data_IF_565375766610
#
_entry.id   IF_565375766610
#
_cell.length_a   1.000
_cell.length_b   1.000
_cell.length_c   1.000
_cell.angle_alpha   90.00
_cell.angle_beta   90.00
_cell.angle_gamma   90.00
#
_symmetry.space_group_name_H-M   'P 1'
#
loop_
_entity.id
_entity.type
_entity.pdbx_description
1 polymer ?
#
# COMPACT_ATOMS: atom_id res chain seq x y z
N UNK A 1 -6.88 -2.72 -1.63
CA UNK A 1 -6.07 -3.81 -0.90
C UNK A 1 -5.08 -2.76 0.16
N UNK A 2 -5.17 -3.06 1.59
CA UNK A 2 -4.43 -2.05 2.10
C UNK A 2 -4.23 -3.46 3.89
N UNK A 3 -3.69 -2.33 4.99
CA UNK A 3 -3.30 -2.99 5.87
C UNK A 3 -4.99 -3.19 6.89
N UNK A 4 -5.24 -4.35 7.43
CA UNK A 4 -6.74 -4.12 8.20
C UNK A 4 -7.20 -3.38 9.43
N UNK A 5 -6.06 -2.97 10.07
CA UNK A 5 -6.43 -1.36 11.22
C UNK A 5 -7.20 -0.72 10.03
N UNK A 6 -6.28 -0.45 9.08
CA UNK A 6 -6.45 0.76 8.18
C UNK A 6 -7.69 0.76 7.86
N UNK A 7 -8.52 -0.92 7.45
CA UNK A 7 -10.11 -0.48 7.48
C UNK A 7 -11.02 -0.29 8.47
N UNK A 8 -10.10 -0.94 9.46
CA UNK A 8 -10.99 -0.89 11.18
C UNK A 8 -11.04 1.01 11.34
N UNK A 9 -10.13 1.50 11.03
CA UNK A 9 -10.15 3.24 11.20
C UNK A 9 -11.18 3.59 10.37
N UNK A 10 -10.79 3.09 9.11
CA UNK A 10 -11.75 3.61 7.92
C UNK A 10 -13.16 3.42 8.10
N UNK A 11 -13.56 2.69 8.75
CA UNK A 11 -14.93 1.80 8.92
C UNK A 11 -15.62 2.71 10.67
N UNK A 12 -15.12 3.46 11.19
CA UNK A 12 -15.20 3.69 12.36
C UNK A 12 -15.45 5.51 11.75
N UNK A 13 -14.83 5.65 10.56
CA UNK A 13 -15.25 7.36 10.00
C UNK A 13 -16.41 7.51 9.72
N UNK A 14 -17.16 6.36 8.72
CA UNK A 14 -18.43 6.26 8.03
C UNK A 14 -18.18 6.64 6.75
N UNK A 15 -17.67 7.81 6.41
CA UNK A 15 -17.07 8.67 5.28
C UNK A 15 -15.77 9.04 5.05
N UNK A 16 -15.20 8.74 3.64
CA UNK A 16 -13.83 8.22 3.58
C UNK A 16 -13.35 9.60 2.34
N UNK A 17 -12.60 10.55 2.19
CA UNK A 17 -11.89 10.86 0.82
C UNK A 17 -11.40 9.67 0.27
N UNK A 18 -11.05 9.42 -1.12
CA UNK A 18 -10.22 8.87 -2.17
C UNK A 18 -9.29 10.25 -2.55
N UNK A 19 -7.94 10.00 -2.55
CA UNK A 19 -7.33 10.67 -3.17
C UNK A 19 -6.40 10.31 -4.10
N UNK A 20 -5.94 10.67 -5.55
CA UNK A 20 -4.98 10.06 -6.19
C UNK A 20 -3.64 10.84 -6.85
N UNK A 21 -2.81 10.72 -6.42
CA UNK A 21 -1.28 11.18 -7.22
C UNK A 21 -1.30 11.04 -8.67
N UNK A 22 -1.39 12.23 -9.32
CA UNK A 22 -1.93 12.27 -10.58
C UNK A 22 -0.26 13.80 -10.93
N UNK A 23 0.29 13.11 -12.08
CA UNK A 23 1.63 13.63 -13.06
C UNK A 23 1.17 14.91 -12.94
N UNK A 24 -0.25 15.71 -13.29
CA UNK A 24 -0.74 16.86 -13.53
C UNK A 24 -1.17 17.41 -12.73
N UNK A 25 -0.61 18.34 -12.07
CA UNK A 25 -1.64 19.34 -11.28
C UNK A 25 -3.53 19.39 -11.56
N UNK A 26 -4.22 19.13 -10.93
CA UNK A 26 -5.46 19.27 -11.02
C UNK A 26 -5.88 20.17 -10.15
N UNK A 27 -7.30 20.71 -10.03
CA UNK A 27 -8.07 21.85 -9.70
C UNK A 27 -8.43 21.32 -8.40
N UNK A 28 -8.87 20.33 -8.12
CA UNK A 28 -9.82 20.09 -7.03
C UNK A 28 -10.01 18.42 -7.00
N UNK A 29 -9.63 17.10 -5.96
CA UNK A 29 -10.47 15.64 -5.84
C UNK A 29 -11.65 15.58 -5.04
N UNK A 30 -12.32 15.03 -5.56
CA UNK A 30 -13.86 14.96 -5.03
C UNK A 30 -14.19 13.65 -4.53
N UNK A 31 -13.63 12.51 -4.76
CA UNK A 31 -14.55 11.16 -4.40
C UNK A 31 -14.46 11.04 -3.56
N UNK A 32 -15.55 10.41 -2.29
CA UNK A 32 -15.71 9.43 -1.41
C UNK A 32 -16.38 8.74 -1.50
N UNK A 33 -16.37 7.43 -0.54
CA UNK A 33 -16.84 6.34 -0.05
C UNK A 33 -17.44 6.24 0.88
N UNK A 34 -18.51 5.97 1.23
CA UNK A 34 -19.80 5.42 1.68
C UNK A 34 -18.77 4.45 2.68
N UNK A 35 -18.19 4.55 4.04
CA UNK A 35 -17.68 2.42 4.38
C UNK A 35 -19.23 1.69 4.57
N UNK A 36 -20.15 2.22 4.78
CA UNK A 36 -21.34 1.49 5.31
C UNK A 36 -21.58 0.31 3.61
N UNK A 37 -21.34 0.88 2.63
CA UNK A 37 -21.47 0.19 1.46
C UNK A 37 -20.39 -0.72 0.85
N UNK A 38 -19.23 -0.83 1.79
CA UNK A 38 -18.20 -1.83 1.51
C UNK A 38 -17.66 -2.64 2.32
N UNK A 39 -17.65 -3.72 1.04
CA UNK A 39 -17.53 -4.65 2.11
C UNK A 39 -16.18 -5.30 2.34
N UNK A 40 -15.25 -6.09 2.50
CA UNK A 40 -14.32 -6.02 3.19
C UNK A 40 -13.70 -8.09 2.98
N UNK A 41 -12.43 -8.26 2.75
CA UNK A 41 -12.22 -9.40 4.13
C UNK A 41 -10.66 -8.82 4.70
N UNK A 42 -10.70 -9.25 5.65
CA UNK A 42 -9.81 -9.03 6.74
C UNK A 42 -9.02 -10.13 7.44
N UNK A 43 -7.61 -10.26 7.36
CA UNK A 43 -6.88 -11.27 8.39
C UNK A 43 -6.29 -10.57 9.86
N UNK A 44 -6.36 -10.84 10.70
CA UNK A 44 -6.22 -10.20 11.73
C UNK A 44 -7.10 -10.18 12.96
N UNK A 45 -6.62 -9.02 13.91
CA UNK A 45 -7.70 -8.63 14.94
C UNK A 45 -6.97 -8.12 15.50
N UNK A 46 -7.69 -6.88 16.60
CA UNK A 46 -6.73 -6.22 17.57
C UNK A 46 -6.69 -6.76 18.59
N UNK A 47 -5.63 -6.48 19.44
CA UNK A 47 -4.67 -5.25 19.34
C UNK A 47 -3.77 -5.75 18.09
N UNK A 48 -3.45 -4.85 16.96
CA UNK A 48 -2.45 -4.79 15.89
C UNK A 48 -1.43 -4.90 16.78
N UNK A 49 -0.19 -5.71 15.78
CA UNK A 49 0.91 -5.72 16.54
C UNK A 49 1.39 -5.69 15.48
N UNK A 50 3.48 -6.12 15.03
CA UNK A 50 4.90 -6.16 14.30
C UNK A 50 4.16 -7.42 13.79
N UNK A 51 3.69 -8.38 14.38
CA UNK A 51 3.49 -10.04 14.26
C UNK A 51 2.66 -10.23 12.83
N UNK A 52 1.60 -9.10 13.29
CA UNK A 52 0.33 -9.65 11.86
C UNK A 52 -0.61 -10.81 12.16
N UNK A 53 -1.27 -11.32 11.43
CA UNK A 53 -1.08 -10.62 9.73
C UNK A 53 -2.16 -9.23 10.03
N UNK A 54 -1.92 -8.66 9.26
CA UNK A 54 -2.60 -6.85 9.30
C UNK A 54 -2.71 -6.80 7.67
N UNK A 55 -3.97 -7.78 7.10
CA UNK A 55 -3.93 -7.49 5.75
C UNK A 55 -5.58 -7.36 5.35
N UNK A 56 -5.73 -6.55 4.74
CA UNK A 56 -7.34 -6.60 4.03
C UNK A 56 -7.61 -5.96 2.61
N UNK A 57 -8.49 -6.64 2.48
CA UNK A 57 -8.96 -6.14 0.90
C UNK A 57 -10.57 -5.46 1.12
N UNK A 58 -10.61 -4.35 0.30
CA UNK A 58 -11.75 -3.69 0.25
C UNK A 58 -12.41 -3.35 -1.01
N UNK A 59 -13.61 -3.95 -1.71
CA UNK A 59 -14.29 -3.87 -2.65
C UNK A 59 -14.52 -2.21 -2.45
N UNK A 60 -14.85 -1.67 -4.52
CA UNK A 60 -15.23 -0.26 -4.45
C UNK A 60 -16.42 -0.77 -5.55
N UNK A 61 -17.47 0.58 -5.17
CA UNK A 61 -18.40 0.38 -5.84
C UNK A 61 -18.82 1.08 -7.14
N UNK A 62 -19.06 -0.19 -8.03
CA UNK A 62 -18.77 -0.12 -9.22
C UNK A 62 -18.64 1.40 -10.12
N UNK A 63 -19.32 2.15 -10.03
CA UNK A 63 -19.19 3.54 -10.50
C UNK A 63 -18.46 4.36 -10.01
N UNK A 64 -17.94 4.15 -8.80
CA UNK A 64 -16.18 4.65 -7.96
C UNK A 64 -15.21 4.06 -8.59
N UNK A 65 -15.01 2.80 -9.09
CA UNK A 65 -14.30 1.80 -9.99
C UNK A 65 -14.32 2.17 -10.94
N UNK A 66 -15.49 2.25 -12.15
CA UNK A 66 -15.32 2.64 -13.15
C UNK A 66 -15.08 4.34 -13.28
N UNK A 67 -15.18 5.21 -12.71
CA UNK A 67 -14.81 6.80 -12.62
C UNK A 67 -12.94 6.72 -12.01
N UNK A 68 -12.82 5.95 -11.44
CA UNK A 68 -11.03 6.22 -10.86
C UNK A 68 -10.25 5.52 -12.46
N UNK A 69 -10.79 4.54 -13.25
CA UNK A 69 -9.92 3.96 -14.18
C UNK A 69 -10.41 5.02 -15.25
N UNK A 70 -11.40 5.25 -15.51
CA UNK A 70 -12.02 6.45 -16.37
C UNK A 70 -11.02 7.74 -16.19
N UNK A 71 -10.35 8.33 -14.84
CA UNK A 71 -9.66 9.20 -14.96
C UNK A 71 -8.17 8.24 -14.60
N UNK A 72 -7.53 7.23 -15.21
CA UNK A 72 -6.29 7.17 -15.54
C UNK A 72 -5.89 6.17 -14.14
N UNK A 73 -6.67 5.85 -12.98
CA UNK A 73 -5.96 4.98 -12.49
C UNK A 73 -6.23 3.43 -12.60
N UNK A 74 -4.66 2.93 -12.72
CA UNK A 74 -4.76 1.16 -13.27
C UNK A 74 -5.02 0.47 -11.90
N UNK A 75 -5.78 -0.84 -12.34
CA UNK A 75 -6.18 -1.56 -11.20
C UNK A 75 -5.28 -2.89 -11.21
N UNK A 76 -4.77 -3.46 -10.72
CA UNK A 76 -3.79 -5.03 -10.81
C UNK A 76 -4.92 -6.35 -10.70
N UNK A 77 -4.45 -6.48 -11.65
CA UNK A 77 -5.37 -8.21 -11.66
C UNK A 77 -4.58 -9.41 -10.59
N UNK A 78 -4.77 -9.82 -9.36
CA UNK A 78 -4.42 -10.80 -9.14
C UNK A 78 -4.08 -11.79 -9.04
N UNK A 79 -5.24 -12.25 -9.94
CA UNK A 79 -5.42 -13.60 -10.28
C UNK A 79 -4.42 -13.76 -11.40
N UNK A 80 -4.39 -12.75 -11.99
CA UNK A 80 -3.64 -13.25 -13.80
C UNK A 80 -2.59 -13.46 -12.77
N UNK A 81 -1.41 -12.74 -12.19
CA UNK A 81 -0.51 -12.64 -11.14
C UNK A 81 -0.40 -13.66 -10.12
N UNK A 82 -1.01 -14.55 -9.78
CA UNK A 82 -1.43 -16.17 -8.99
C UNK A 82 0.04 -16.74 -9.94
N UNK A 83 0.20 -17.15 -10.79
CA UNK A 83 0.65 -17.80 -11.39
C UNK A 83 2.40 -17.33 -11.51
N UNK A 84 2.70 -16.06 -11.52
CA UNK A 84 3.95 -15.32 -11.26
C UNK A 84 4.71 -16.04 -9.56
N UNK A 85 3.80 -16.16 -8.82
CA UNK A 85 4.02 -16.84 -7.51
C UNK A 85 4.30 -18.29 -7.52
N UNK A 86 3.71 -18.61 -8.57
CA UNK A 86 4.13 -20.28 -9.20
C UNK A 86 5.46 -20.63 -9.52
N UNK A 87 5.96 -19.62 -9.65
CA UNK A 87 7.51 -19.51 -11.23
C UNK A 87 8.42 -19.10 -9.97
N UNK A 88 7.82 -18.30 -9.12
CA UNK A 88 8.96 -17.97 -8.22
C UNK A 88 9.94 -16.56 -8.85
N UNK A 89 9.24 -16.12 -9.63
CA UNK A 89 9.59 -15.01 -10.60
C UNK A 89 9.69 -13.64 -10.35
N UNK A 90 9.94 -13.35 -9.34
CA UNK A 90 10.20 -11.93 -8.79
C UNK A 90 11.50 -11.69 -8.95
N UNK A 91 11.70 -11.77 -9.97
CA UNK A 91 13.17 -11.76 -10.93
C UNK A 91 14.42 -11.27 -10.17
N UNK A 92 15.86 -11.15 -10.45
CA UNK A 92 17.08 -11.22 -9.64
C UNK A 92 17.45 -10.00 -10.01
N UNK A 93 16.74 -9.46 -10.78
CA UNK A 93 16.73 -7.90 -11.40
C UNK A 93 16.09 -6.76 -11.32
N UNK A 94 16.23 -5.97 -10.24
CA UNK A 94 15.41 -5.13 -9.90
C UNK A 94 15.83 -4.20 -8.64
N UNK A 95 15.35 -3.31 -8.58
CA UNK A 95 15.26 -2.61 -6.85
C UNK A 95 14.32 -2.89 -5.99
N UNK A 96 14.16 -2.49 -4.62
CA UNK A 96 12.86 -3.44 -3.85
C UNK A 96 12.46 -1.70 -3.50
N UNK A 97 11.02 -1.26 -3.55
CA UNK A 97 10.63 0.02 -3.32
C UNK A 97 9.32 -0.15 -2.57
N UNK A 98 9.08 1.01 -1.09
CA UNK A 98 7.75 0.95 -0.82
C UNK A 98 7.28 2.26 -1.22
N UNK A 99 6.30 2.46 -1.38
CA UNK A 99 4.97 3.40 -2.19
C UNK A 99 3.87 3.58 -0.99
N UNK A 100 3.94 5.14 -0.76
CA UNK A 100 2.51 5.49 0.39
C UNK A 100 2.74 6.37 0.66
N UNK A 101 1.38 6.94 1.27
CA UNK A 101 1.22 8.53 1.74
C UNK A 101 1.79 8.79 3.19
N UNK A 102 2.86 9.83 3.28
CA UNK A 102 3.36 10.33 4.22
C UNK A 102 2.71 11.11 5.05
N UNK A 103 2.19 10.30 6.16
CA UNK A 103 1.64 11.10 7.29
C UNK A 103 2.38 12.59 7.78
N UNK A 104 3.25 12.49 8.48
CA UNK A 104 3.99 13.81 8.67
C UNK A 104 4.25 14.61 7.64
N UNK A 105 4.20 14.51 6.18
CA UNK A 105 3.95 15.49 5.00
C UNK A 105 3.10 15.76 4.91
N UNK A 106 1.40 15.45 5.58
CA UNK A 106 0.83 15.44 5.16
C UNK A 106 0.29 17.15 6.50
N UNK A 107 -1.03 18.05 5.45
CA UNK A 107 -0.94 19.31 6.54
C UNK A 107 -2.12 19.85 5.95
N UNK A 108 -3.07 20.22 6.70
CA UNK A 108 -4.50 21.82 6.25
C UNK A 108 -3.39 23.02 5.19
N UNK A 109 -3.96 23.16 4.62
CA UNK A 109 -3.57 24.34 3.17
C UNK A 109 -4.69 25.05 3.46
N UNK A 110 -5.67 24.87 3.96
CA UNK A 110 -6.75 25.73 3.72
C UNK A 110 -8.13 25.09 4.38
N UNK A 111 -8.95 25.59 5.21
CA UNK A 111 -10.13 25.32 5.57
C UNK A 111 -11.45 26.65 5.57
N UNK A 112 -12.59 26.23 5.42
CA UNK A 112 -13.85 26.93 5.26
C UNK A 112 -14.52 26.41 6.06
N UNK A 113 -15.87 26.62 6.35
CA UNK A 113 -17.18 26.02 7.14
C UNK A 113 -17.63 24.75 6.23
N UNK A 114 -17.76 24.67 5.32
CA UNK A 114 -18.02 23.70 4.71
C UNK A 114 -16.74 22.32 4.11
N UNK A 115 -15.45 23.16 3.74
CA UNK A 115 -14.31 22.49 3.17
C UNK A 115 -12.76 22.63 3.78
N UNK A 116 -12.14 21.87 3.55
CA UNK A 116 -11.10 21.45 4.03
C UNK A 116 -10.13 20.63 2.59
N UNK A 117 -8.84 22.24 2.84
CA UNK A 117 -7.76 21.24 1.75
C UNK A 117 -6.63 20.99 2.24
N UNK A 118 -6.31 20.09 1.56
CA UNK A 118 -5.40 18.95 2.31
C UNK A 118 -4.05 18.86 1.85
N UNK A 119 -3.03 19.44 2.02
CA UNK A 119 -1.70 18.52 1.06
C UNK A 119 -1.34 17.39 1.60
N UNK A 120 -1.39 16.64 0.58
CA UNK A 120 -1.01 15.27 0.72
C UNK A 120 0.18 14.64 -0.13
N UNK A 121 1.31 14.13 0.61
CA UNK A 121 2.48 13.69 -0.05
C UNK A 121 2.81 12.36 -0.30
N UNK A 122 2.86 11.44 -1.62
CA UNK A 122 3.44 10.21 -1.16
C UNK A 122 4.96 10.14 -1.38
N UNK A 123 5.09 9.01 -1.21
CA UNK A 123 6.61 9.09 -0.88
C UNK A 123 7.01 7.42 -2.01
N UNK A 124 8.46 7.26 -2.53
CA UNK A 124 9.03 5.89 -3.27
C UNK A 124 10.19 5.80 -2.45
N UNK A 125 10.52 4.66 -1.62
CA UNK A 125 11.54 4.50 -1.17
C UNK A 125 12.10 3.43 -1.68
N UNK A 126 13.54 3.53 -2.00
CA UNK A 126 14.29 2.80 -2.51
C UNK A 126 14.69 1.91 -0.95
N UNK A 127 15.17 0.39 -1.25
CA UNK A 127 15.91 -0.06 -0.04
C UNK A 127 15.84 -1.75 0.07
N UNK A 128 16.21 -2.46 0.80
CA UNK A 128 16.34 -3.79 1.08
C UNK A 128 15.32 -4.41 1.94
N UNK A 129 14.84 -5.88 1.35
CA UNK A 129 14.10 -7.08 2.18
C UNK A 129 15.25 -8.15 2.91
N UNK A 130 14.63 -7.90 4.38
CA UNK A 130 14.41 -9.53 4.66
C UNK A 130 12.94 -10.39 4.80
N UNK A 131 13.18 -11.70 4.51
CA UNK A 131 12.10 -12.38 4.72
C UNK A 131 11.62 -12.23 6.15
N UNK A 132 10.35 -12.43 6.37
CA UNK A 132 9.86 -12.54 7.69
C UNK A 132 8.89 -13.92 7.61
N UNK A 133 8.70 -14.60 8.97
CA UNK A 133 7.62 -15.54 9.19
C UNK A 133 6.87 -14.38 10.69
N UNK A 134 5.38 -13.93 9.54
CA UNK A 134 3.95 -13.78 10.03
C UNK A 134 3.30 -14.67 10.98
N UNK A 135 2.60 -14.19 11.98
CA UNK A 135 1.45 -14.96 12.34
C UNK A 135 0.27 -15.95 11.18
N UNK A 136 -0.24 -16.87 11.79
CA UNK A 136 -0.71 -17.67 11.30
C UNK A 136 0.16 -18.39 9.74
N UNK A 137 1.42 -18.58 9.51
CA UNK A 137 1.90 -18.68 9.10
C UNK A 137 1.82 -17.79 7.21
N UNK A 138 1.08 -16.56 7.88
CA UNK A 138 1.52 -15.70 6.57
C UNK A 138 3.48 -15.21 6.40
N UNK A 139 3.85 -14.94 4.85
CA UNK A 139 5.07 -14.58 4.68
C UNK A 139 4.56 -13.02 4.91
N UNK A 140 6.07 -12.38 5.40
CA UNK A 140 6.13 -11.30 5.34
C UNK A 140 7.43 -10.69 5.00
N UNK A 141 7.58 -9.43 4.96
CA UNK A 141 9.26 -9.01 4.53
C UNK A 141 9.48 -7.71 5.70
N UNK A 142 10.44 -7.78 5.93
CA UNK A 142 11.27 -6.43 6.86
C UNK A 142 11.84 -5.51 5.72
N UNK A 143 11.17 -4.27 5.73
CA UNK A 143 11.74 -3.44 4.93
C UNK A 143 12.28 -2.28 5.55
N UNK A 144 13.83 -2.57 5.03
CA UNK A 144 14.82 -1.04 5.40
C UNK A 144 14.98 -0.44 4.37
N UNK A 145 14.44 1.06 4.63
CA UNK A 145 14.46 2.41 3.50
C UNK A 145 16.41 2.24 3.57
N UNK A 146 16.39 2.61 2.27
CA UNK A 146 17.92 3.52 1.94
C UNK A 146 17.72 4.87 2.39
N UNK A 147 19.28 5.01 2.74
CA UNK A 147 19.90 6.16 3.26
C UNK A 147 20.71 6.66 1.65
N UNK A 148 20.38 8.44 1.57
CA UNK A 148 20.58 9.12 0.88
C UNK A 148 21.02 10.73 1.49
N UNK A 149 22.44 11.31 0.82
CA UNK A 149 22.73 12.17 1.73
C UNK A 149 22.02 13.60 1.16
N UNK A 150 21.41 13.41 -0.53
CA UNK A 150 20.52 14.32 -0.94
C UNK A 150 19.10 13.83 -0.70
N UNK A 151 18.66 13.36 0.47
CA UNK A 151 17.50 12.98 0.64
C UNK A 151 17.25 13.06 1.78
N UNK A 152 16.20 13.63 2.49
CA UNK A 152 15.58 13.68 3.97
C UNK A 152 14.38 12.71 3.89
N UNK A 153 14.85 11.57 4.47
CA UNK A 153 14.02 10.53 4.86
C UNK A 153 12.87 11.17 5.77
N UNK A 154 11.51 11.09 5.84
CA UNK A 154 10.53 11.02 7.04
C UNK A 154 11.02 11.19 8.10
N UNK A 155 10.53 11.02 9.02
CA UNK A 155 10.55 11.07 10.43
C UNK A 155 9.84 10.04 11.15
N UNK A 156 8.54 9.78 10.65
CA UNK A 156 8.09 8.23 10.52
C UNK A 156 6.97 8.04 9.19
N UNK A 157 7.20 6.83 8.86
CA UNK A 157 6.52 6.24 7.64
C UNK A 157 4.99 6.08 8.20
N UNK A 158 4.48 6.15 9.75
CA UNK A 158 2.74 6.76 9.64
C UNK A 158 2.27 7.20 8.49
N UNK A 159 1.17 6.74 8.47
CA UNK A 159 0.36 7.31 7.07
C UNK A 159 0.73 6.35 6.06
N UNK A 160 1.83 5.29 5.96
CA UNK A 160 2.20 4.75 4.53
C UNK A 160 1.24 3.30 4.56
N UNK A 161 0.93 2.72 5.92
CA UNK A 161 0.26 1.38 5.94
C UNK A 161 -1.07 1.29 5.07
N UNK A 162 -0.83 0.32 4.79
CA UNK A 162 -1.74 0.05 2.79
C UNK A 162 -0.97 0.51 1.77
N UNK A 163 -0.01 1.02 2.01
CA UNK A 163 0.60 0.93 0.83
C UNK A 163 1.47 -0.13 0.06
N UNK A 164 2.48 0.03 -0.90
CA UNK A 164 2.51 -1.49 -1.81
C UNK A 164 4.37 -1.48 -1.60
N UNK A 165 4.47 -2.50 -1.33
CA UNK A 165 5.79 -2.91 -1.41
C UNK A 165 5.84 -3.69 -2.83
N UNK A 166 7.01 -2.98 -3.69
CA UNK A 166 7.23 -3.48 -5.22
C UNK A 166 8.70 -3.75 -5.67
N UNK A 167 8.83 -4.44 -6.62
CA UNK A 167 10.00 -4.55 -7.18
C UNK A 167 10.07 -3.76 -8.58
N UNK A 168 11.35 -3.01 -8.68
CA UNK A 168 11.01 -1.69 -9.94
C UNK A 168 11.99 -2.66 -11.32
N UNK A 169 12.09 -2.72 -11.96
CA UNK A 169 12.44 -4.16 -12.92
C UNK A 169 13.41 -2.80 -14.14
N UNK A 170 14.17 -3.06 -14.31
CA UNK A 170 14.62 -1.95 -15.23
C UNK A 170 15.37 -3.45 -16.15
N UNK A 171 15.39 -2.51 -17.77
CA UNK A 171 15.69 -3.51 -19.01
C UNK A 171 17.33 -3.93 -19.25
N UNK A 172 17.93 -2.97 -18.60
CA UNK A 172 19.49 -2.76 -18.41
C UNK A 172 19.84 -2.02 -17.16
N UNK A 173 21.18 -1.97 -16.46
CA UNK A 173 21.49 -1.42 -14.96
C UNK A 173 20.93 -0.07 -15.23
N UNK A 174 21.73 0.49 -16.10
CA UNK A 174 21.49 1.89 -16.53
C UNK A 174 20.45 2.50 -17.25
N UNK A 175 19.63 2.13 -17.66
CA UNK A 175 17.78 2.43 -17.86
C UNK A 175 17.71 3.88 -17.34
N UNK A 176 17.33 4.35 -17.95
CA UNK A 176 16.35 5.66 -17.73
C UNK A 176 15.31 5.11 -17.58
N UNK A 177 14.68 4.02 -17.95
CA UNK A 177 13.10 4.00 -17.97
C UNK A 177 13.29 2.84 -16.77
N UNK A 178 12.33 2.40 -16.33
CA UNK A 178 11.09 1.04 -15.48
C UNK A 178 10.73 0.52 -16.77
N UNK A 179 11.16 -0.95 -17.24
CA UNK A 179 10.34 -1.72 -17.77
C UNK A 179 8.84 -2.40 -17.34
N UNK A 180 9.18 -2.79 -16.04
CA UNK A 180 8.07 -3.54 -15.10
C UNK A 180 7.79 -2.91 -13.60
N UNK A 181 7.21 -2.82 -12.91
CA UNK A 181 6.38 -2.91 -11.72
C UNK A 181 6.05 -4.04 -11.24
N UNK A 182 6.42 -4.96 -9.94
CA UNK A 182 6.19 -6.02 -9.67
C UNK A 182 5.56 -5.32 -8.61
N UNK A 183 4.27 -5.47 -8.18
CA UNK A 183 3.17 -5.49 -7.05
C UNK A 183 3.59 -6.87 -5.89
N UNK A 184 4.40 -7.09 -5.10
CA UNK A 184 4.93 -8.10 -4.29
C UNK A 184 3.88 -8.17 -2.47
N UNK A 185 3.83 -6.45 -1.72
CA UNK A 185 3.50 -6.90 -0.70
C UNK A 185 2.70 -5.44 -0.29
N UNK A 186 2.19 -5.55 1.00
CA UNK A 186 1.44 -4.67 1.47
C UNK A 186 1.97 -3.86 2.72
N UNK A 187 2.01 -2.58 3.33
CA UNK A 187 2.73 -2.10 4.22
C UNK A 187 2.15 -1.96 5.28
N UNK A 188 2.31 -2.81 6.87
CA UNK A 188 1.51 -2.45 7.78
C UNK A 188 2.05 -2.27 9.31
N UNK A 189 3.43 -1.82 9.01
CA UNK A 189 3.82 -1.95 10.75
C UNK A 189 5.31 -1.53 10.63
N UNK A 190 5.18 -0.39 11.31
CA UNK A 190 6.67 0.75 11.29
C UNK A 190 7.48 0.14 12.88
N UNK A 191 8.73 -0.20 13.01
CA UNK A 191 9.55 -0.38 14.07
C UNK A 191 9.73 0.61 14.74
N UNK A 192 9.67 0.88 16.27
CA UNK A 192 10.04 2.04 17.33
C UNK A 192 10.63 3.52 16.30
N UNK A 193 10.21 4.19 16.42
CA UNK A 193 10.97 5.66 15.83
C UNK A 193 12.18 5.96 16.57
N UNK A 194 12.59 5.31 17.97
CA UNK A 194 13.93 5.73 19.01
C UNK A 194 15.04 4.92 18.22
N UNK A 195 15.04 3.73 17.41
CA UNK A 195 15.64 2.93 16.95
C UNK A 195 16.20 3.25 15.76
N UNK A 196 17.71 3.32 15.69
CA UNK A 196 18.35 4.00 14.28
C UNK A 196 18.28 2.94 13.57
N UNK A 197 18.21 2.98 12.18
CA UNK A 197 17.69 2.02 11.27
C UNK A 197 16.16 1.60 11.17
N UNK A 198 15.03 2.89 10.61
CA UNK A 198 13.83 2.34 10.98
C UNK A 198 13.49 1.34 10.25
N UNK A 199 12.80 0.62 10.45
CA UNK A 199 11.94 -1.09 9.26
C UNK A 199 10.32 -0.84 9.24
N UNK A 200 9.96 -1.23 7.82
CA UNK A 200 8.67 -1.44 7.55
C UNK A 200 8.34 -2.45 7.40
N UNK A 201 7.37 -3.49 7.91
CA UNK A 201 7.09 -4.55 7.93
C UNK A 201 5.92 -4.45 7.25
N UNK A 202 5.96 -5.55 5.98
CA UNK A 202 5.14 -5.68 4.74
C UNK A 202 4.40 -6.84 4.83
N UNK A 203 3.46 -7.24 4.50
CA UNK A 203 2.76 -8.63 4.17
C UNK A 203 3.63 -9.32 2.92
N UNK A 204 3.53 -10.29 2.26
CA UNK A 204 4.40 -11.22 1.29
C UNK A 204 3.35 -11.83 0.70
N UNK A 205 4.11 -11.96 -0.84
CA UNK A 205 2.96 -12.20 -2.04
C UNK A 205 2.00 -13.67 -1.07
N UNK A 206 3.14 -14.51 -0.82
CA UNK A 206 1.67 -16.06 -0.21
C UNK A 206 0.70 -15.76 0.73
N UNK A 207 1.05 -14.89 1.49
CA UNK A 207 -0.69 -13.97 1.89
C UNK A 207 -1.33 -13.28 1.03
N UNK A 208 -1.10 -12.33 0.11
CA UNK A 208 -1.79 -11.78 -0.85
C UNK A 208 -2.61 -12.61 -1.83
N UNK A 209 -1.83 -13.76 -2.81
CA UNK A 209 -2.38 -13.96 -3.73
C UNK A 209 -2.32 -15.42 -3.13
N UNK A 210 -1.96 -16.43 -2.50
CA UNK A 210 -2.58 -17.30 -2.16
C UNK A 210 -3.47 -17.53 -1.25
N UNK A 211 -3.58 -16.50 -0.14
CA UNK A 211 -5.02 -16.64 1.16
C UNK A 211 -5.87 -15.22 0.09
N UNK A 212 -5.21 -14.18 0.50
CA UNK A 212 -6.11 -13.38 -0.06
C UNK A 212 -7.00 -13.17 -0.58
N UNK A 213 -6.58 -13.49 -2.11
CA UNK A 213 -7.01 -13.40 -3.46
C UNK A 213 -8.28 -14.70 -3.10
N UNK A 214 -8.11 -15.76 -2.59
CA UNK A 214 -8.83 -17.47 -2.51
C UNK A 214 -10.25 -16.38 -1.43
N UNK A 215 -10.04 -16.04 -0.33
CA UNK A 215 -11.22 -15.24 0.38
C UNK A 215 -11.82 -14.05 0.13
N UNK A 216 -11.44 -13.50 -1.07
CA UNK A 216 -12.45 -12.07 -1.81
C UNK A 216 -12.75 -13.31 -2.95
N UNK A 217 -12.23 -14.07 -3.54
CA UNK A 217 -13.39 -14.72 -4.54
C UNK A 217 -14.22 -15.85 -3.79
N UNK A 218 -13.94 -16.61 -2.77
CA UNK A 218 -14.98 -17.35 -1.92
C UNK A 218 -16.24 -16.13 -1.64
N UNK A 219 -15.88 -14.90 -0.76
CA UNK A 219 -16.87 -13.83 -0.31
C UNK A 219 -17.72 -13.26 -1.46
N UNK A 220 -17.08 -12.91 -2.52
CA UNK A 220 -17.71 -12.12 -3.29
C UNK A 220 -17.75 -12.64 -4.86
N UNK A 221 -17.62 -14.11 -5.34
CA UNK A 221 -18.21 -14.22 -6.38
C UNK A 221 -19.76 -14.84 -6.34
#
# INVERSE_FOLDING_TARGET
MTAAHVVSALKASGQVGLVRFLTTQVAEQRVTLDMSQIGDVIFGSEPWTEHGPDLAFMTLPYDIAGSLAGAGCVFIDLERRREILATGQFGASGFWCLAGAVGERMHLTGQTATRAIVHVEASVEPGTVSPLTLADNFDGYDFTPDTHPAYQAPESYEGMSGGGLWIAHADAPDAEKLSTLSFVGVNFWQTDVEIPGRRVLCHGPSGIYGRLVSEVAQKFS
#
